data_IF_125018600647
#
_entry.id   IF_125018600647
#
_cell.length_a   1.000
_cell.length_b   1.000
_cell.length_c   1.000
_cell.angle_alpha   90.00
_cell.angle_beta   90.00
_cell.angle_gamma   90.00
#
_symmetry.space_group_name_H-M   'P 1'
#
loop_
_entity.id
_entity.type
_entity.pdbx_description
1 polymer ?
#
# COMPACT_ATOMS: atom_id res chain seq x y z
N UNK A 1 -16.31 1.13 -17.96
CA UNK A 1 -17.66 1.81 -17.84
C UNK A 1 -18.65 2.03 -16.83
N UNK A 2 -19.76 2.80 -17.01
CA UNK A 2 -20.56 3.22 -16.01
C UNK A 2 -21.45 2.09 -16.39
N UNK A 3 -22.79 1.74 -15.63
CA UNK A 3 -23.94 0.63 -16.03
C UNK A 3 -24.73 1.04 -14.92
N UNK A 4 -26.13 1.35 -15.49
CA UNK A 4 -27.32 1.99 -14.42
C UNK A 4 -28.02 1.23 -14.37
N UNK A 5 -28.90 0.80 -12.97
CA UNK A 5 -29.59 -0.10 -12.79
C UNK A 5 -31.12 0.52 -12.55
N UNK A 6 -32.49 0.49 -12.46
CA UNK A 6 -33.15 0.63 -12.11
C UNK A 6 -34.16 -0.12 -11.52
N UNK A 7 -34.47 -0.76 -10.44
CA UNK A 7 -36.06 -1.41 -10.10
C UNK A 7 -36.79 -0.53 -8.71
N UNK A 8 -37.87 -0.08 -9.50
CA UNK A 8 -38.46 0.76 -8.54
C UNK A 8 -38.60 2.21 -7.91
N UNK A 9 -37.94 2.61 -7.15
CA UNK A 9 -37.78 4.18 -6.59
C UNK A 9 -36.17 4.48 -6.09
N UNK A 10 -35.58 3.02 -6.19
CA UNK A 10 -34.05 3.03 -6.12
C UNK A 10 -33.31 2.58 -7.59
N UNK A 11 -32.10 4.03 -7.37
CA UNK A 11 -31.33 3.59 -8.55
C UNK A 11 -30.03 3.54 -7.93
N UNK A 12 -29.22 2.21 -8.95
CA UNK A 12 -28.23 2.00 -8.34
C UNK A 12 -27.44 1.84 -9.64
N UNK A 13 -26.33 2.29 -9.79
CA UNK A 13 -24.71 2.75 -10.61
C UNK A 13 -24.03 1.61 -10.13
N UNK A 14 -22.74 1.17 -11.47
CA UNK A 14 -22.15 0.61 -11.02
C UNK A 14 -21.19 1.19 -12.24
N UNK A 15 -19.71 1.15 -11.42
CA UNK A 15 -18.61 1.87 -12.52
C UNK A 15 -17.75 0.84 -11.41
N UNK A 16 -16.48 0.31 -12.76
CA UNK A 16 -15.24 -0.25 -12.35
C UNK A 16 -14.32 0.37 -11.90
N UNK A 17 -13.62 0.43 -10.91
CA UNK A 17 -11.96 0.60 -10.41
C UNK A 17 -11.02 -0.49 -10.42
N UNK A 18 -10.28 -0.24 -10.30
CA UNK A 18 -8.67 -0.99 -9.30
C UNK A 18 -9.05 -0.72 -7.85
N UNK A 19 -9.14 -2.20 -7.72
CA UNK A 19 -9.23 -2.47 -6.11
C UNK A 19 -7.98 -3.60 -5.72
N UNK A 20 -7.56 -3.16 -4.52
CA UNK A 20 -6.82 -4.24 -3.83
C UNK A 20 -7.05 -5.53 -2.92
N UNK A 21 -8.61 -4.99 -3.10
CA UNK A 21 -9.65 -6.01 -2.16
C UNK A 21 -10.60 -6.76 -2.96
N UNK A 22 -10.99 -8.01 -2.90
CA UNK A 22 -12.26 -8.70 -3.85
C UNK A 22 -13.40 -7.87 -3.00
N UNK A 23 -14.34 -7.31 -4.41
CA UNK A 23 -15.79 -7.27 -4.12
C UNK A 23 -16.49 -7.92 -4.35
N UNK A 24 -17.07 -8.58 -3.42
CA UNK A 24 -18.38 -9.86 -3.80
C UNK A 24 -19.46 -9.23 -4.42
N UNK A 25 -19.23 -9.61 -5.86
CA UNK A 25 -20.05 -9.27 -6.77
C UNK A 25 -21.72 -9.84 -6.17
N UNK A 26 -21.74 -10.89 -5.45
CA UNK A 26 -23.16 -11.31 -4.98
C UNK A 26 -24.14 -10.83 -4.06
N UNK A 27 -23.16 -9.52 -3.72
CA UNK A 27 -23.86 -8.41 -2.95
C UNK A 27 -24.35 -7.46 -3.75
N UNK A 28 -24.06 -7.67 -4.98
CA UNK A 28 -24.85 -6.24 -5.97
C UNK A 28 -26.23 -6.59 -6.15
N UNK A 29 -27.23 -5.33 -6.32
CA UNK A 29 -28.63 -5.55 -6.68
C UNK A 29 -28.92 -5.79 -7.63
N UNK A 30 -28.02 -5.88 -9.00
CA UNK A 30 -28.08 -6.76 -10.13
C UNK A 30 -26.98 -7.44 -10.14
N UNK A 31 -26.79 -8.93 -10.18
CA UNK A 31 -25.48 -9.48 -10.39
C UNK A 31 -25.19 -9.82 -12.35
N UNK A 32 -26.63 -9.51 -12.77
CA UNK A 32 -26.16 -10.27 -14.17
C UNK A 32 -25.29 -9.27 -14.71
N UNK A 33 -24.25 -9.31 -15.50
CA UNK A 33 -23.50 -8.99 -16.19
C UNK A 33 -22.16 -8.10 -15.31
N UNK A 34 -22.15 -8.32 -13.84
CA UNK A 34 -21.95 -7.64 -13.21
C UNK A 34 -20.98 -8.90 -12.43
N UNK A 35 -19.61 -9.28 -12.85
CA UNK A 35 -18.98 -10.50 -11.79
C UNK A 35 -17.66 -10.10 -12.00
N UNK A 36 -17.20 -10.17 -10.62
CA UNK A 36 -16.11 -9.73 -10.02
C UNK A 36 -15.21 -11.20 -10.24
N UNK A 37 -13.99 -10.95 -10.07
CA UNK A 37 -13.42 -12.25 -9.55
C UNK A 37 -13.51 -12.61 -8.34
N UNK A 38 -13.42 -14.13 -7.81
CA UNK A 38 -13.26 -14.69 -6.78
C UNK A 38 -12.12 -14.79 -6.11
N UNK A 39 -10.92 -14.56 -6.46
CA UNK A 39 -9.42 -14.80 -6.29
C UNK A 39 -8.45 -13.80 -6.97
N UNK A 40 -7.96 -13.18 -5.92
CA UNK A 40 -6.30 -12.67 -6.54
C UNK A 40 -5.47 -13.59 -6.76
N UNK A 41 -4.78 -13.06 -8.44
CA UNK A 41 -4.16 -14.28 -8.81
C UNK A 41 -2.17 -14.11 -8.14
N UNK A 42 -2.33 -12.74 -7.29
CA UNK A 42 -1.05 -12.58 -7.13
C UNK A 42 -1.32 -11.73 -5.61
N UNK A 43 -0.64 -12.18 -4.78
CA UNK A 43 -0.57 -11.39 -3.23
C UNK A 43 0.09 -10.24 -3.11
N UNK A 44 -0.40 -9.53 -2.58
CA UNK A 44 0.66 -8.07 -1.95
C UNK A 44 1.53 -8.85 -1.27
N UNK A 45 2.74 -8.16 -0.89
CA UNK A 45 3.68 -8.71 -0.22
C UNK A 45 4.78 -7.48 0.37
N UNK A 46 5.00 -7.15 1.48
CA UNK A 46 5.73 -6.66 2.17
C UNK A 46 6.77 -6.82 2.31
N UNK A 47 8.19 -6.47 2.13
CA UNK A 47 9.69 -6.86 2.35
C UNK A 47 9.86 -6.31 3.38
N UNK A 48 10.37 -6.56 4.77
CA UNK A 48 11.49 -5.33 5.82
C UNK A 48 13.03 -6.06 5.69
N UNK A 49 13.37 -4.92 5.31
CA UNK A 49 14.83 -5.32 6.64
C UNK A 49 15.07 -5.95 7.43
N UNK A 50 16.03 -6.39 7.62
CA UNK A 50 16.67 -7.27 8.41
C UNK A 50 17.29 -6.73 9.24
N UNK A 51 17.97 -5.72 8.88
CA UNK A 51 18.99 -4.27 9.93
C UNK A 51 18.60 -3.22 9.59
N UNK A 52 17.48 -2.62 9.99
CA UNK A 52 17.73 -1.23 10.38
C UNK A 52 18.31 -0.21 10.87
N UNK A 53 19.61 0.82 10.78
CA UNK A 53 19.65 1.62 11.94
C UNK A 53 19.80 3.27 11.45
N UNK A 54 19.70 3.50 12.96
CA UNK A 54 19.84 5.04 12.62
C UNK A 54 21.25 5.33 13.80
N UNK A 55 22.29 6.02 13.26
CA UNK A 55 23.49 5.80 13.61
C UNK A 55 23.96 4.37 14.00
N UNK A 56 24.44 4.57 15.34
CA UNK A 56 24.96 2.99 15.83
C UNK A 56 23.84 2.21 16.08
N UNK A 57 22.95 2.79 16.77
CA UNK A 57 21.63 2.18 16.77
C UNK A 57 20.72 1.27 15.85
N UNK A 58 20.19 0.00 16.12
CA UNK A 58 19.41 -0.86 15.79
C UNK A 58 18.24 -1.07 15.82
N UNK A 59 17.22 -0.58 14.84
CA UNK A 59 15.16 -0.68 14.98
C UNK A 59 15.34 -2.19 15.77
N UNK A 60 14.12 -2.60 16.62
CA UNK A 60 13.07 -3.17 17.03
C UNK A 60 12.25 -3.72 15.63
N UNK A 61 11.69 -4.40 15.77
CA UNK A 61 10.71 -5.22 14.90
C UNK A 61 9.09 -4.24 14.46
N UNK A 62 8.83 -3.51 16.22
CA UNK A 62 7.44 -3.16 16.22
C UNK A 62 8.37 -1.26 15.83
N UNK A 63 9.68 -1.21 15.75
CA UNK A 63 9.55 0.54 15.33
C UNK A 63 9.86 0.49 13.94
N UNK A 64 10.26 -0.65 13.50
CA UNK A 64 10.36 -0.51 11.94
C UNK A 64 9.19 -0.76 10.77
N UNK A 65 7.76 -1.16 11.84
CA UNK A 65 6.35 -1.23 11.52
C UNK A 65 5.79 0.07 11.35
N UNK A 66 6.28 1.04 12.31
CA UNK A 66 5.89 2.67 12.55
C UNK A 66 6.32 3.69 11.30
N UNK A 67 7.22 3.09 10.11
CA UNK A 67 6.88 3.24 9.21
C UNK A 67 6.36 2.90 8.16
N UNK A 68 4.99 4.07 8.34
CA UNK A 68 3.79 3.89 7.27
C UNK A 68 3.33 4.73 6.42
N UNK A 69 4.78 5.75 6.24
CA UNK A 69 4.41 6.47 4.71
C UNK A 69 5.36 5.98 3.56
N UNK A 70 4.17 5.57 2.83
CA UNK A 70 5.14 4.86 1.49
C UNK A 70 4.79 5.54 0.79
N UNK A 71 6.40 5.64 -0.17
CA UNK A 71 6.19 6.41 -1.00
C UNK A 71 6.33 5.88 -2.22
N UNK A 72 5.48 6.34 -3.73
CA UNK A 72 5.42 5.20 -4.45
C UNK A 72 6.65 4.94 -5.52
N UNK A 73 6.98 3.84 -6.02
CA UNK A 73 8.26 3.30 -6.93
C UNK A 73 7.57 3.26 -8.23
N UNK A 74 8.01 4.98 -9.41
CA UNK A 74 7.95 4.62 -10.47
C UNK A 74 9.10 3.47 -11.19
N UNK A 75 8.91 2.47 -12.02
CA UNK A 75 10.13 1.94 -12.36
C UNK A 75 10.17 2.40 -14.14
N UNK A 76 11.17 2.03 -14.73
CA UNK A 76 11.37 2.74 -15.92
C UNK A 76 11.71 1.26 -16.76
N UNK A 77 12.07 0.53 -15.94
CA UNK A 77 12.46 -1.21 -16.11
C UNK A 77 11.44 -2.08 -16.63
N UNK A 78 11.34 -2.00 -18.17
CA UNK A 78 10.29 -3.00 -18.75
C UNK A 78 10.55 -4.39 -18.73
N UNK A 79 9.67 -5.04 -18.12
CA UNK A 79 9.46 -6.38 -17.90
C UNK A 79 10.20 -7.29 -18.94
N UNK A 80 10.79 -8.24 -19.06
CA UNK A 80 11.42 -9.16 -19.68
C UNK A 80 10.01 -10.28 -20.64
N UNK A 81 8.95 -10.33 -19.46
CA UNK A 81 7.63 -10.97 -19.75
C UNK A 81 6.58 -9.95 -20.41
N UNK A 82 6.60 -10.36 -22.35
CA UNK A 82 5.60 -9.38 -22.73
C UNK A 82 4.29 -9.25 -22.84
N UNK A 83 3.62 -10.36 -21.82
CA UNK A 83 2.30 -10.19 -21.81
C UNK A 83 1.77 -9.21 -20.51
N UNK A 84 3.01 -8.27 -20.18
CA UNK A 84 2.89 -7.65 -18.94
C UNK A 84 3.18 -5.86 -19.52
N UNK A 85 3.04 -5.16 -19.54
CA UNK A 85 2.76 -3.85 -20.43
C UNK A 85 3.04 -2.67 -18.94
N UNK A 86 3.69 -1.84 -19.20
CA UNK A 86 4.39 -0.60 -18.43
C UNK A 86 3.78 0.41 -18.69
N UNK A 87 3.18 1.64 -18.10
CA UNK A 87 2.52 3.01 -18.22
C UNK A 87 2.52 3.31 -16.50
N UNK A 88 3.08 4.60 -17.41
CA UNK A 88 3.09 5.57 -16.11
C UNK A 88 4.11 4.77 -14.79
N UNK A 89 4.79 4.26 -15.14
CA UNK A 89 5.83 3.46 -13.67
C UNK A 89 4.93 2.21 -13.23
N UNK A 90 3.92 1.99 -13.76
CA UNK A 90 3.16 0.81 -13.12
C UNK A 90 3.22 -0.31 -14.32
N UNK A 91 2.82 -1.20 -13.56
CA UNK A 91 2.73 -2.48 -14.72
C UNK A 91 1.86 -2.95 -14.67
N UNK A 92 0.77 -3.75 -16.03
CA UNK A 92 -0.44 -4.17 -16.10
C UNK A 92 -0.41 -5.37 -16.61
N UNK A 93 -0.88 -6.63 -16.15
CA UNK A 93 -1.30 -7.82 -16.81
C UNK A 93 -2.69 -7.77 -17.35
N UNK A 94 -2.60 -6.99 -18.70
CA UNK A 94 -4.46 -6.73 -19.34
C UNK A 94 -4.29 -6.46 -20.68
N UNK A 95 -5.04 -6.95 -22.22
CA UNK A 95 -4.82 -6.96 -23.19
C UNK A 95 -4.67 -5.22 -23.60
N UNK A 96 -5.32 -4.42 -23.08
CA UNK A 96 -5.23 -3.08 -22.97
C UNK A 96 -5.11 -2.29 -22.16
N UNK A 97 -4.30 -1.14 -22.13
CA UNK A 97 -4.07 -0.07 -20.40
C UNK A 97 -4.96 0.82 -20.47
N UNK A 98 -5.66 1.05 -21.95
CA UNK A 98 -6.57 2.40 -21.95
C UNK A 98 -7.62 1.87 -21.87
N UNK A 99 -8.19 0.45 -22.15
CA UNK A 99 -9.73 -0.33 -21.82
C UNK A 99 -9.25 -1.53 -20.90
N UNK A 100 -9.17 -1.77 -19.40
CA UNK A 100 -8.63 -2.61 -18.41
C UNK A 100 -10.35 -3.12 -18.01
N UNK A 101 -9.90 -4.57 -18.24
CA UNK A 101 -11.13 -4.95 -17.98
C UNK A 101 -11.32 -5.55 -16.52
N UNK A 102 -12.51 -6.04 -15.89
CA UNK A 102 -12.62 -6.43 -14.49
C UNK A 102 -11.55 -8.32 -14.40
N UNK A 103 -11.16 -7.89 -13.82
CA UNK A 103 -9.52 -9.19 -13.38
C UNK A 103 -8.42 -8.80 -14.17
N UNK A 104 -8.29 -7.55 -14.85
CA UNK A 104 -7.08 -7.34 -14.96
C UNK A 104 -6.29 -7.01 -13.95
N UNK A 105 -4.94 -7.29 -13.75
CA UNK A 105 -3.74 -6.79 -12.61
C UNK A 105 -3.54 -5.27 -13.02
N UNK A 106 -3.17 -4.65 -12.09
CA UNK A 106 -2.13 -3.75 -11.99
C UNK A 106 -1.81 -3.42 -10.77
N UNK A 107 -0.42 -3.68 -10.84
CA UNK A 107 1.02 -3.94 -9.83
C UNK A 107 2.01 -2.16 -9.76
N UNK A 108 2.00 -1.84 -8.35
CA UNK A 108 2.46 -0.94 -7.66
C UNK A 108 3.45 -1.31 -6.60
N UNK A 109 4.92 -0.84 -6.58
CA UNK A 109 5.46 -0.86 -5.82
C UNK A 109 5.44 0.75 -4.49
N UNK A 110 6.23 0.49 -3.86
CA UNK A 110 6.31 1.55 -2.94
C UNK A 110 7.05 1.30 -1.71
N UNK A 111 7.96 2.27 -1.36
CA UNK A 111 8.56 2.08 -0.06
C UNK A 111 9.03 2.49 0.97
N UNK A 112 9.12 2.55 2.17
CA UNK A 112 8.82 3.00 3.67
C UNK A 112 10.28 3.19 4.67
N UNK A 113 10.98 4.86 4.34
CA UNK A 113 12.48 4.48 5.17
C UNK A 113 13.03 4.36 4.25
N UNK A 114 13.99 4.98 3.66
CA UNK A 114 15.26 5.09 2.75
C UNK A 114 16.63 5.46 3.23
N UNK A 115 17.23 4.84 2.87
CA UNK A 115 18.77 5.04 3.28
C UNK A 115 18.65 6.64 3.20
N UNK A 116 19.00 7.31 4.27
CA UNK A 116 19.46 8.98 4.28
C UNK A 116 18.41 9.59 4.78
N UNK A 117 17.38 8.79 4.95
CA UNK A 117 16.09 9.65 5.71
C UNK A 117 16.58 9.99 7.16
N UNK A 118 15.90 11.32 7.10
CA UNK A 118 15.92 11.64 8.69
C UNK A 118 14.39 11.37 9.35
N UNK A 119 14.68 10.79 10.64
CA UNK A 119 13.76 10.20 11.81
C UNK A 119 14.18 11.01 13.03
N UNK A 120 12.80 11.25 13.72
CA UNK A 120 12.88 11.05 15.19
C UNK A 120 12.84 10.11 16.02
N UNK A 121 13.11 9.26 16.87
CA UNK A 121 12.34 8.35 17.68
C UNK A 121 12.49 8.54 19.38
N UNK A 122 11.44 7.94 19.81
CA UNK A 122 11.36 7.92 21.08
C UNK A 122 11.30 6.76 21.35
N UNK A 123 11.97 5.66 21.68
CA UNK A 123 12.04 4.42 22.28
C UNK A 123 12.65 4.04 23.67
N UNK A 124 12.29 2.55 23.96
CA UNK A 124 13.65 1.94 24.90
C UNK A 124 14.41 1.53 24.69
N UNK A 125 15.88 1.96 24.96
CA UNK A 125 16.83 1.59 24.30
C UNK A 125 17.73 0.13 25.47
N UNK A 126 18.45 -0.81 25.00
CA UNK A 126 18.48 -1.38 25.59
C UNK A 126 19.99 -2.15 24.78
N UNK A 127 21.12 -1.38 25.32
CA UNK A 127 22.34 -1.30 24.55
C UNK A 127 22.23 -0.44 23.29
N UNK A 128 22.42 -1.07 22.45
CA UNK A 128 22.52 -0.55 20.56
C UNK A 128 20.67 -0.72 19.81
N UNK A 129 20.15 -1.60 21.09
CA UNK A 129 18.92 -1.92 19.84
C UNK A 129 17.95 -0.48 20.79
N UNK A 130 17.17 -0.11 19.64
CA UNK A 130 16.30 0.84 20.05
C UNK A 130 14.48 0.23 19.76
N UNK A 131 13.62 -0.33 20.70
CA UNK A 131 12.76 -0.37 20.73
C UNK A 131 12.02 -1.32 22.22
N UNK A 132 10.82 -1.37 22.25
CA UNK A 132 10.51 -2.11 23.80
C UNK A 132 8.14 -1.67 23.12
N UNK A 133 7.76 -2.43 24.75
CA UNK A 133 6.27 -2.55 23.80
C UNK A 133 5.32 -1.34 24.74
N UNK A 134 6.16 -0.98 25.45
CA UNK A 134 5.40 0.38 26.25
C UNK A 134 5.24 1.41 25.43
N UNK A 135 6.25 1.95 24.87
CA UNK A 135 6.64 3.58 24.00
C UNK A 135 7.65 3.53 22.76
N UNK A 136 6.93 3.36 21.65
CA UNK A 136 7.47 3.39 20.42
C UNK A 136 6.83 4.95 19.56
N UNK A 137 7.31 5.67 19.47
CA UNK A 137 7.05 6.65 18.88
C UNK A 137 8.80 6.51 17.62
N UNK A 138 8.00 7.06 16.05
CA UNK A 138 8.89 7.11 14.92
C UNK A 138 8.11 8.37 14.02
N UNK A 139 8.95 9.12 14.04
CA UNK A 139 8.01 10.30 12.83
C UNK A 139 9.38 10.76 12.12
N UNK A 140 8.92 11.11 10.95
CA UNK A 140 9.72 11.89 9.66
C UNK A 140 10.74 12.86 10.01
N UNK A 141 11.39 13.11 9.41
CA UNK A 141 12.20 14.23 10.17
C UNK A 141 12.46 14.90 11.32
N UNK A 142 12.88 16.03 11.07
CA UNK A 142 14.01 16.20 12.41
C UNK A 142 12.80 17.12 13.55
N UNK A 143 12.72 16.11 14.62
CA UNK A 143 10.92 16.60 15.98
C UNK A 143 11.71 16.83 17.25
N UNK A 144 11.06 17.88 17.61
CA UNK A 144 11.44 17.86 19.32
C UNK A 144 10.93 16.74 19.86
N UNK A 145 11.35 15.92 21.38
CA UNK A 145 10.59 15.24 21.89
C UNK A 145 9.08 15.76 21.94
N UNK A 146 9.28 17.17 22.96
CA UNK A 146 7.82 17.67 22.68
C UNK A 146 6.46 17.80 21.43
N UNK A 147 7.18 17.81 20.45
CA UNK A 147 6.30 17.58 19.41
C UNK A 147 5.82 16.38 19.03
N UNK A 148 6.88 15.32 19.45
CA UNK A 148 6.15 13.81 18.78
C UNK A 148 5.69 13.30 19.87
N UNK A 149 5.74 13.96 21.16
CA UNK A 149 4.56 13.23 22.38
C UNK A 149 3.12 14.08 22.09
N UNK A 150 3.29 15.31 21.56
CA UNK A 150 1.99 16.01 20.60
C UNK A 150 1.46 15.61 19.60
N UNK A 151 1.84 15.19 18.99
CA UNK A 151 0.98 14.04 17.52
C UNK A 151 0.56 12.48 17.88
N UNK A 152 1.27 12.01 19.07
CA UNK A 152 0.64 10.83 19.20
C UNK A 152 -0.22 11.23 20.23
N UNK A 153 -0.46 11.86 20.68
CA UNK A 153 -2.10 12.79 21.74
C UNK A 153 -3.43 13.17 20.51
N UNK A 154 -3.19 13.09 19.32
CA UNK A 154 -3.90 13.70 18.58
C UNK A 154 -4.63 12.90 17.45
#
# INVERSE_FOLDING_TARGET
GMKEDSSGSARYSYYTAWKDKLIDSSKFHDEHGHHNPTKFPVKSHQYMSNIVKVGSFILSAELKWKFTEFTLVTSDERPERRDIKMHAGLYYHTADVWDPHVGDLRIQFSYAGMSGDVVSIIARQRGNLLGGEDIIFLEKGKLSPEDMIKNEHN
#
